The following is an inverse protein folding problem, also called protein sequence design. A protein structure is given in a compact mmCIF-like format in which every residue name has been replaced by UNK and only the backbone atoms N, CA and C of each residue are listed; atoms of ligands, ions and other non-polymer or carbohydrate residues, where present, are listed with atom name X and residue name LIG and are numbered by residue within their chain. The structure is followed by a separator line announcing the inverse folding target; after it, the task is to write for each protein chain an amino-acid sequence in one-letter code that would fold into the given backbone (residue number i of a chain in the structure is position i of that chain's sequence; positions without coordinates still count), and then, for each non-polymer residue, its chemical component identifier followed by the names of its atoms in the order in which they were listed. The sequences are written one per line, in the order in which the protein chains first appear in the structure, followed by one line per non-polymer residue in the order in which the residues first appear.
data_IF_794230901529
#
_entry.id   IF_794230901529
#
_cell.length_a   1.000
_cell.length_b   1.000
_cell.length_c   1.000
_cell.angle_alpha   90.00
_cell.angle_beta   90.00
_cell.angle_gamma   90.00
#
_symmetry.space_group_name_H-M   'P 1'
#
loop_
_entity.id
_entity.type
_entity.pdbx_description
1 polymer ?
#
# COMPACT_ATOMS: atom_id res chain seq x y z
N UNK A 1 6.88 22.40 -39.49
CA UNK A 1 6.13 21.79 -38.60
C UNK A 1 5.89 22.52 -37.81
N UNK A 2 4.05 22.96 -37.92
CA UNK A 2 3.29 23.57 -37.22
C UNK A 2 2.87 22.32 -36.04
N UNK A 3 3.70 22.48 -35.16
CA UNK A 3 2.79 22.00 -34.32
C UNK A 3 1.50 22.12 -33.62
N UNK A 4 0.83 20.93 -33.45
CA UNK A 4 -0.70 20.81 -33.10
C UNK A 4 -0.76 21.30 -31.57
N UNK A 5 -0.10 22.41 -31.44
CA UNK A 5 -0.16 22.91 -29.48
C UNK A 5 -1.42 22.71 -29.16
N UNK A 6 -2.36 22.78 -29.60
CA UNK A 6 -4.31 22.81 -28.65
C UNK A 6 -3.61 20.98 -28.07
N UNK A 7 -3.45 20.12 -28.54
CA UNK A 7 -3.16 18.65 -28.12
C UNK A 7 -2.52 18.27 -26.93
N UNK A 8 -1.05 18.74 -27.51
CA UNK A 8 -0.30 18.77 -26.27
C UNK A 8 -0.58 19.35 -25.34
N UNK A 9 -0.69 20.87 -25.57
CA UNK A 9 -0.94 21.29 -23.93
C UNK A 9 -2.24 20.81 -23.01
N UNK A 10 -3.72 20.30 -23.83
CA UNK A 10 -4.60 19.33 -23.19
C UNK A 10 -4.15 18.39 -22.36
N UNK A 11 -3.10 17.64 -23.15
CA UNK A 11 -2.29 16.49 -22.11
C UNK A 11 -1.00 17.03 -21.14
N UNK A 12 -0.74 17.90 -21.52
CA UNK A 12 -0.01 18.35 -19.93
C UNK A 12 -0.59 18.45 -19.01
N UNK A 13 -2.31 19.85 -19.13
CA UNK A 13 -2.95 20.14 -18.36
C UNK A 13 -3.56 18.73 -17.74
N UNK A 14 -3.81 17.38 -18.41
CA UNK A 14 -4.00 16.34 -17.65
C UNK A 14 -3.13 16.01 -16.85
N UNK A 15 -2.17 15.87 -17.58
CA UNK A 15 -0.68 15.21 -16.19
C UNK A 15 -0.25 16.80 -14.76
N UNK A 16 -0.68 17.85 -15.82
CA UNK A 16 -0.66 18.79 -13.83
C UNK A 16 -2.12 18.76 -12.86
N UNK A 17 -3.27 17.56 -13.17
CA UNK A 17 -4.39 17.74 -12.47
C UNK A 17 -3.96 16.66 -11.95
N UNK A 18 -3.44 15.41 -13.04
CA UNK A 18 -2.91 14.32 -11.95
C UNK A 18 -2.15 14.83 -10.56
N UNK A 19 -1.00 15.15 -11.14
CA UNK A 19 -0.04 15.29 -10.04
C UNK A 19 -1.19 16.34 -9.24
N UNK A 20 -1.81 17.43 -8.78
CA UNK A 20 -2.04 18.00 -8.09
C UNK A 20 -3.39 16.78 -7.46
N UNK A 21 -3.80 16.11 -8.10
CA UNK A 21 -4.82 15.20 -7.69
C UNK A 21 -4.39 14.32 -6.37
N UNK A 22 -2.91 13.54 -6.92
CA UNK A 22 -2.45 12.64 -6.10
C UNK A 22 -1.35 13.60 -5.34
N UNK A 23 -0.95 15.40 -4.96
CA UNK A 23 -0.46 15.64 -3.88
C UNK A 23 -1.72 16.44 -3.11
N UNK A 24 -2.78 16.55 -3.42
CA UNK A 24 -4.13 16.95 -2.49
C UNK A 24 -4.08 15.27 -2.15
N UNK A 25 -4.37 14.14 -2.54
CA UNK A 25 -4.59 13.16 -2.00
C UNK A 25 -3.75 12.33 -0.83
N UNK A 26 -2.41 12.83 -0.81
CA UNK A 26 -1.26 12.29 -0.17
C UNK A 26 -1.24 13.60 0.88
N UNK A 27 -1.79 14.34 1.20
CA UNK A 27 -1.90 15.25 1.89
C UNK A 27 -2.90 15.34 2.91
N UNK A 28 -4.11 14.93 2.61
CA UNK A 28 -5.28 14.43 3.07
C UNK A 28 -5.36 13.34 3.61
N UNK A 29 -4.35 12.15 3.03
CA UNK A 29 -3.86 10.98 3.87
C UNK A 29 -3.13 11.51 5.09
N UNK A 30 -1.93 12.15 5.09
CA UNK A 30 -1.19 12.60 5.90
C UNK A 30 -2.12 13.42 6.94
N UNK A 31 -2.86 14.18 6.89
CA UNK A 31 -4.01 15.13 7.89
C UNK A 31 -4.43 13.58 8.53
N UNK A 32 -5.50 13.04 7.95
CA UNK A 32 -5.76 11.57 8.72
C UNK A 32 -5.22 10.89 9.07
N UNK A 33 -3.88 10.61 9.16
CA UNK A 33 -2.62 10.31 9.70
C UNK A 33 -2.49 10.42 11.16
N UNK A 34 -2.01 12.07 10.80
CA UNK A 34 -2.08 12.80 11.88
C UNK A 34 -3.11 13.06 13.04
N UNK A 35 -4.00 12.59 12.47
CA UNK A 35 -5.98 12.52 13.37
C UNK A 35 -5.60 11.04 14.29
N UNK A 36 -5.77 9.75 12.73
CA UNK A 36 -5.32 8.78 13.65
C UNK A 36 -4.69 8.35 14.41
N UNK A 37 -3.38 8.69 14.25
CA UNK A 37 -2.27 8.58 15.19
C UNK A 37 -1.85 9.57 16.07
N UNK A 38 -2.55 10.06 17.19
CA UNK A 38 -1.27 11.24 18.16
C UNK A 38 -0.40 9.97 19.48
N UNK A 39 -0.47 9.02 18.94
CA UNK A 39 0.42 8.28 20.00
C UNK A 39 1.20 6.86 19.61
N UNK A 40 2.77 7.37 19.57
CA UNK A 40 3.89 6.26 18.82
C UNK A 40 3.99 6.52 17.48
N UNK A 41 4.92 7.00 17.43
CA UNK A 41 6.06 6.61 16.05
C UNK A 41 6.74 5.54 16.49
N UNK A 42 6.19 5.08 15.38
CA UNK A 42 6.41 3.43 15.54
C UNK A 42 8.55 3.73 15.11
N UNK A 43 9.07 3.49 15.95
CA UNK A 43 10.77 3.33 15.90
C UNK A 43 10.49 2.50 14.95
N UNK A 44 11.56 2.81 13.60
CA UNK A 44 11.53 1.70 12.42
C UNK A 44 12.23 0.93 13.31
N UNK A 45 11.14 -0.65 13.12
CA UNK A 45 11.28 -1.69 13.42
C UNK A 45 12.72 -2.00 12.73
N UNK A 46 14.33 -1.93 13.40
CA UNK A 46 15.58 -2.54 12.50
C UNK A 46 15.40 -3.19 12.13
N UNK A 47 15.53 -3.92 10.63
CA UNK A 47 15.54 -4.62 9.90
C UNK A 47 15.15 -6.10 10.34
N UNK A 48 13.97 -6.62 10.17
CA UNK A 48 13.35 -8.07 9.72
C UNK A 48 11.77 -7.85 9.07
N UNK A 49 11.88 -8.30 7.97
CA UNK A 49 10.67 -8.76 7.37
C UNK A 49 10.55 -10.12 7.86
N UNK A 50 9.91 -9.96 9.18
CA UNK A 50 9.32 -11.17 10.04
C UNK A 50 8.75 -11.89 8.70
N UNK A 51 9.37 -12.95 8.54
CA UNK A 51 9.09 -14.29 7.67
C UNK A 51 8.01 -14.68 8.52
N UNK A 52 7.03 -14.83 8.61
CA UNK A 52 5.56 -15.54 9.21
C UNK A 52 5.61 -17.60 9.11
N UNK A 53 6.98 -17.53 8.89
CA UNK A 53 7.47 -18.57 8.53
C UNK A 53 8.33 -19.17 10.09
N UNK A 54 8.02 -19.05 11.17
CA UNK A 54 8.90 -18.90 12.42
C UNK A 54 7.88 -20.55 12.91
N UNK A 55 8.48 -21.75 12.55
CA UNK A 55 7.78 -23.07 12.72
C UNK A 55 7.23 -22.98 14.13
N UNK A 56 5.94 -23.08 14.50
CA UNK A 56 5.23 -23.66 15.32
C UNK A 56 6.14 -24.74 15.65
N UNK A 57 6.60 -24.77 16.90
CA UNK A 57 7.29 -26.50 17.20
C UNK A 57 5.76 -27.18 17.84
N UNK A 58 5.37 -27.70 16.60
CA UNK A 58 4.09 -28.18 16.54
C UNK A 58 4.00 -28.58 15.38
N UNK A 59 4.31 -29.86 14.94
CA UNK A 59 3.61 -31.00 13.94
C UNK A 59 3.50 -30.28 12.79
N UNK A 60 3.92 -29.75 11.11
CA UNK A 60 3.71 -29.55 10.07
C UNK A 60 2.21 -30.25 9.18
N UNK A 61 1.85 -31.82 10.32
CA UNK A 61 0.45 -32.23 9.23
C UNK A 61 -0.54 -32.39 9.78
N UNK A 62 -1.07 -31.55 10.75
CA UNK A 62 -2.39 -31.55 11.25
C UNK A 62 -3.05 -30.30 10.59
N UNK A 63 -2.51 -29.39 10.05
CA UNK A 63 -3.52 -28.47 9.17
C UNK A 63 -4.34 -29.16 8.01
N UNK A 64 -5.86 -29.38 8.09
CA UNK A 64 -6.46 -29.60 6.76
C UNK A 64 -6.56 -28.70 6.15
N UNK A 65 -6.49 -29.62 4.77
CA UNK A 65 -6.60 -28.86 3.17
C UNK A 65 -7.13 -27.62 3.39
N UNK A 66 -8.72 -27.49 4.01
CA UNK A 66 -9.33 -26.39 4.31
C UNK A 66 -8.83 -25.15 5.35
N UNK A 67 -8.16 -25.27 6.08
CA UNK A 67 -7.80 -24.56 7.02
C UNK A 67 -6.88 -24.01 6.51
N UNK A 68 -5.96 -24.45 5.45
CA UNK A 68 -4.87 -23.85 4.64
C UNK A 68 -5.74 -22.67 3.49
N UNK A 69 -6.85 -23.24 2.69
CA UNK A 69 -7.34 -22.38 1.95
C UNK A 69 -8.02 -21.79 2.65
N UNK A 70 -8.64 -22.02 3.54
CA UNK A 70 -9.20 -20.39 4.31
C UNK A 70 -8.63 -19.64 4.70
N UNK A 71 -7.47 -20.14 5.34
CA UNK A 71 -6.27 -18.95 5.07
C UNK A 71 -5.40 -18.23 4.07
N UNK A 72 -5.48 -18.94 2.99
CA UNK A 72 -5.20 -18.13 1.79
C UNK A 72 -6.17 -17.06 1.62
N UNK A 73 -7.49 -17.55 1.15
CA UNK A 73 -8.98 -16.48 1.17
C UNK A 73 -8.71 -15.00 2.10
N UNK A 74 -8.40 -15.31 3.27
CA UNK A 74 -8.28 -14.51 4.13
C UNK A 74 -7.00 -13.65 4.22
N UNK A 75 -5.73 -14.14 4.14
CA UNK A 75 -4.87 -13.48 4.19
C UNK A 75 -4.32 -12.59 2.75
N UNK A 76 -4.92 -13.19 1.53
CA UNK A 76 -5.04 -12.65 0.61
C UNK A 76 -3.69 -12.43 -0.28
N UNK A 77 -2.69 -13.31 0.52
CA UNK A 77 -1.44 -13.95 -0.49
C UNK A 77 -1.87 -14.94 -1.68
#
# INVERSE_FOLDING_TARGET
MILSVPKTVKRLYFMLLLVVISSLLYYGLNWLDSWLAPIQRSEIPEGTAVRAFEAVPGNPESLSVRERLLLYYLTGE
#
